data_IF_011640753240
#
_entry.id   IF_011640753240
#
_cell.length_a   1.000
_cell.length_b   1.000
_cell.length_c   1.000
_cell.angle_alpha   90.00
_cell.angle_beta   90.00
_cell.angle_gamma   90.00
#
_symmetry.space_group_name_H-M   'P 1'
#
loop_
_entity.id
_entity.type
_entity.pdbx_description
1 polymer ?
#
# COMPACT_ATOMS: atom_id res chain seq x y z
N UNK A 1 -11.32 32.14 -14.22
CA UNK A 1 -11.11 30.54 -14.80
C UNK A 1 -10.88 29.84 -13.10
N UNK A 2 -11.55 29.32 -12.42
CA UNK A 2 -11.97 28.12 -12.68
C UNK A 2 -10.80 27.18 -11.11
N UNK A 3 -11.02 27.25 -10.26
CA UNK A 3 -10.75 26.04 -9.16
C UNK A 3 -8.97 25.48 -8.23
N UNK A 4 -9.26 25.49 -7.89
CA UNK A 4 -9.51 24.70 -6.52
C UNK A 4 -8.86 25.06 -5.34
N UNK A 5 -9.40 25.41 -3.99
CA UNK A 5 -8.86 25.44 -3.12
C UNK A 5 -8.36 24.20 -2.69
N UNK A 6 -7.28 23.91 -2.11
CA UNK A 6 -7.30 22.82 -1.64
C UNK A 6 -6.51 22.79 -0.17
N UNK A 7 -6.98 22.69 1.15
CA UNK A 7 -7.29 22.76 1.90
C UNK A 7 -6.29 21.55 2.23
N UNK A 8 -5.12 22.32 3.08
CA UNK A 8 -3.92 21.25 3.45
C UNK A 8 -4.74 20.56 4.71
N UNK A 9 -5.49 19.35 5.10
CA UNK A 9 -5.90 18.82 5.80
C UNK A 9 -4.85 17.19 5.19
N UNK A 10 -3.60 17.47 5.90
CA UNK A 10 -2.71 16.53 5.84
C UNK A 10 -3.34 15.25 5.92
N UNK A 11 -3.46 14.73 4.86
CA UNK A 11 -3.46 12.83 4.87
C UNK A 11 -1.99 12.70 4.26
N UNK A 12 -1.15 12.33 4.55
CA UNK A 12 -0.05 11.77 3.84
C UNK A 12 0.12 10.55 3.05
N UNK A 13 -1.13 9.65 2.89
CA UNK A 13 -1.80 9.07 1.92
C UNK A 13 -1.54 10.28 0.19
N UNK A 14 -2.78 11.18 0.67
CA UNK A 14 -2.79 12.51 -0.59
C UNK A 14 -1.63 12.44 -1.20
N UNK A 15 -0.32 13.14 -0.48
CA UNK A 15 0.90 13.34 -0.79
C UNK A 15 1.65 12.16 -1.37
N UNK A 16 1.10 11.00 -0.81
CA UNK A 16 1.94 9.86 -2.12
C UNK A 16 0.96 9.93 -2.86
N UNK A 17 0.08 9.72 -3.18
CA UNK A 17 -0.79 9.96 -4.23
C UNK A 17 -0.07 11.08 -5.21
N UNK A 18 -0.28 11.87 -4.86
CA UNK A 18 0.44 13.52 -5.95
C UNK A 18 1.80 12.86 -6.13
N UNK A 19 2.99 12.54 -5.25
CA UNK A 19 3.63 12.28 -5.80
C UNK A 19 3.58 10.87 -6.86
N UNK A 20 3.16 9.58 -6.67
CA UNK A 20 2.59 8.74 -7.40
C UNK A 20 2.64 8.83 -9.16
N UNK A 21 1.53 10.13 -9.19
CA UNK A 21 1.69 10.66 -10.08
C UNK A 21 2.42 11.08 -11.35
N UNK A 22 3.47 11.50 -10.87
CA UNK A 22 4.74 12.05 -10.88
C UNK A 22 6.12 10.83 -10.83
N UNK A 23 6.23 10.20 -9.85
CA UNK A 23 7.19 9.56 -10.06
C UNK A 23 6.96 8.03 -11.04
N UNK A 24 8.54 7.08 -11.50
CA UNK A 24 8.40 6.45 -12.31
C UNK A 24 9.34 5.46 -11.86
N UNK A 25 9.10 3.98 -12.33
CA UNK A 25 10.25 2.89 -12.16
C UNK A 25 10.81 3.17 -10.78
N UNK A 26 12.32 3.54 -10.05
CA UNK A 26 13.03 3.54 -9.30
C UNK A 26 12.27 4.49 -8.15
N UNK A 27 11.43 5.59 -8.57
CA UNK A 27 10.83 6.45 -7.31
C UNK A 27 9.43 6.05 -7.30
N UNK A 28 8.89 4.98 -8.15
CA UNK A 28 7.50 4.61 -6.77
C UNK A 28 8.41 3.58 -6.00
N UNK A 29 9.54 2.63 -6.21
CA UNK A 29 9.81 1.94 -5.53
C UNK A 29 10.36 2.46 -3.84
N UNK A 30 10.84 3.65 -3.84
CA UNK A 30 11.43 4.64 -2.84
C UNK A 30 9.56 5.07 -2.26
N UNK A 31 8.43 5.25 -3.24
CA UNK A 31 7.65 5.56 -2.77
C UNK A 31 6.87 4.67 -1.68
N UNK A 32 6.93 3.15 -2.27
CA UNK A 32 6.58 1.90 -1.66
C UNK A 32 7.01 1.60 -0.79
N UNK A 33 8.46 2.02 -0.22
CA UNK A 33 9.21 1.81 0.89
C UNK A 33 8.59 3.14 1.96
N UNK A 34 8.60 4.56 1.46
CA UNK A 34 8.06 5.35 2.44
C UNK A 34 7.04 5.16 2.79
N UNK A 35 5.55 5.07 1.96
CA UNK A 35 4.23 4.21 2.42
C UNK A 35 4.05 2.86 3.32
N UNK A 36 4.99 2.12 3.38
CA UNK A 36 5.18 0.91 3.69
C UNK A 36 5.72 1.29 5.48
N UNK A 37 6.61 2.28 5.61
CA UNK A 37 7.29 2.82 6.46
C UNK A 37 6.66 3.87 7.14
N UNK A 38 5.54 4.16 6.81
CA UNK A 38 5.02 5.69 7.44
C UNK A 38 3.95 4.93 8.29
N UNK A 39 3.45 5.14 9.51
CA UNK A 39 2.81 4.75 10.21
C UNK A 39 1.42 5.21 9.72
N UNK A 40 0.28 5.01 10.17
CA UNK A 40 -1.13 5.30 9.81
C UNK A 40 -1.98 5.30 8.33
N UNK A 41 -0.79 4.91 7.22
CA UNK A 41 -1.55 4.85 5.72
C UNK A 41 -1.59 3.21 5.97
N UNK A 42 -3.01 3.15 6.02
CA UNK A 42 -3.75 1.83 5.61
C UNK A 42 -4.30 1.18 4.32
N UNK A 43 -4.06 2.45 3.55
CA UNK A 43 -4.96 2.44 2.19
C UNK A 43 -3.86 1.87 0.81
N UNK A 44 -3.86 1.23 0.55
CA UNK A 44 -2.61 1.08 -0.42
C UNK A 44 -3.24 0.82 -2.05
N UNK A 45 -4.45 0.02 -2.17
CA UNK A 45 -5.58 -0.28 -2.93
C UNK A 45 -5.47 1.01 -4.24
N UNK A 46 -5.11 2.26 -3.58
CA UNK A 46 -5.55 3.70 -4.41
C UNK A 46 -4.23 3.99 -5.04
N UNK A 47 -3.16 3.05 -4.47
CA UNK A 47 -1.71 3.55 -4.67
C UNK A 47 -1.42 2.28 -5.95
N UNK A 48 -1.94 1.00 -5.93
CA UNK A 48 -2.00 -0.01 -6.53
C UNK A 48 -2.56 -0.01 -7.70
N UNK A 49 -3.82 1.01 -7.54
CA UNK A 49 -4.22 1.35 -9.47
C UNK A 49 -3.63 2.33 -9.93
N UNK A 50 -2.65 2.83 -9.71
CA UNK A 50 -1.57 3.92 -10.28
C UNK A 50 -1.02 3.16 -11.37
N UNK A 51 -1.17 3.89 -13.06
CA UNK A 51 -0.08 3.09 -13.34
C UNK A 51 1.03 3.19 -13.32
N UNK A 52 1.81 3.97 -12.63
CA UNK A 52 3.34 4.16 -11.76
C UNK A 52 3.47 2.79 -11.39
N UNK A 53 2.71 1.94 -10.09
CA UNK A 53 2.57 1.18 -9.70
C UNK A 53 2.59 -0.07 -10.33
N UNK A 54 1.87 -0.27 -11.08
CA UNK A 54 1.13 -1.22 -12.28
C UNK A 54 2.58 -1.40 -13.23
N UNK A 55 3.15 -0.66 -13.60
CA UNK A 55 4.19 -0.60 -14.27
C UNK A 55 5.27 -1.29 -13.38
N UNK A 56 5.81 -1.19 -12.08
CA UNK A 56 6.57 -1.79 -11.24
C UNK A 56 6.50 -3.14 -11.15
N UNK A 57 5.41 -3.66 -11.14
CA UNK A 57 4.92 -5.14 -11.40
C UNK A 57 5.10 -5.72 -12.62
N UNK A 58 5.75 -4.76 -13.55
CA UNK A 58 6.08 -5.71 -14.76
C UNK A 58 7.64 -5.47 -15.00
N UNK A 59 8.24 -5.17 -14.43
CA UNK A 59 9.68 -5.26 -14.13
C UNK A 59 9.91 -6.53 -12.81
N UNK A 60 11.63 -6.29 -12.84
CA UNK A 60 12.53 -7.25 -12.16
C UNK A 60 11.86 -7.52 -10.51
N UNK A 61 11.06 -5.95 -10.46
CA UNK A 61 10.49 -5.45 -8.96
C UNK A 61 9.23 -6.12 -8.58
N UNK A 62 8.92 -7.41 -9.49
CA UNK A 62 7.44 -7.64 -9.07
C UNK A 62 7.31 -7.99 -7.39
N UNK A 63 8.55 -8.21 -6.50
CA UNK A 63 8.49 -8.74 -5.21
C UNK A 63 7.85 -7.19 -4.31
N UNK A 64 8.62 -6.14 -4.65
CA UNK A 64 7.96 -4.89 -4.18
C UNK A 64 6.04 -4.92 -4.63
N UNK A 65 6.19 -5.15 -5.75
CA UNK A 65 4.41 -4.86 -6.46
C UNK A 65 3.44 -6.15 -5.65
N UNK A 66 4.24 -7.33 -5.76
CA UNK A 66 3.57 -8.29 -4.70
C UNK A 66 3.23 -8.21 -3.54
N UNK A 67 4.55 -7.33 -2.56
CA UNK A 67 4.15 -7.18 -0.98
C UNK A 67 3.12 -6.05 -1.40
N UNK A 68 3.20 -4.89 -1.98
CA UNK A 68 2.22 -3.61 -2.23
C UNK A 68 0.54 -4.51 -2.55
N UNK A 69 0.43 -5.55 -2.84
CA UNK A 69 -0.63 -6.08 -3.27
C UNK A 69 -1.11 -6.95 -2.21
N UNK A 70 -0.04 -7.68 -1.28
CA UNK A 70 -0.35 -8.22 0.02
C UNK A 70 -0.81 -7.18 1.08
N UNK A 71 -0.50 -6.20 0.89
CA UNK A 71 -0.88 -5.05 2.25
C UNK A 71 -2.08 -4.60 1.71
N UNK A 72 -2.64 -4.70 0.45
CA UNK A 72 -4.00 -4.06 -0.26
C UNK A 72 -4.91 -4.94 0.14
N UNK A 73 -4.74 -6.73 -0.27
CA UNK A 73 -5.46 -6.97 -0.56
C UNK A 73 -5.43 -8.61 0.71
N UNK A 74 -4.29 -8.89 0.93
CA UNK A 74 -3.83 -10.14 1.32
C UNK A 74 -3.73 -9.98 3.16
N UNK A 75 -3.08 -10.63 3.98
CA UNK A 75 -3.09 -11.11 4.96
C UNK A 75 -1.67 -11.52 5.52
N UNK A 76 -1.60 -10.90 6.78
CA UNK A 76 -0.09 -11.58 7.42
C UNK A 76 -0.07 -13.02 7.22
N UNK A 77 -0.70 -13.42 7.35
CA UNK A 77 -0.80 -15.00 7.02
C UNK A 77 -0.23 -15.55 5.50
N UNK A 78 -1.01 -14.96 4.75
CA UNK A 78 -0.28 -15.06 3.14
C UNK A 78 1.02 -14.38 2.74
N UNK A 79 1.71 -13.43 3.61
CA UNK A 79 2.64 -13.65 3.70
C UNK A 79 3.65 -14.42 4.22
N UNK A 80 3.18 -14.75 5.63
CA UNK A 80 4.12 -15.94 5.83
C UNK A 80 4.19 -17.15 5.02
N UNK A 81 3.48 -17.71 4.67
CA UNK A 81 3.22 -18.59 3.46
C UNK A 81 4.04 -18.94 2.34
N UNK A 82 4.01 -17.11 1.93
CA UNK A 82 4.70 -16.62 0.23
C UNK A 82 6.25 -16.02 0.82
N UNK A 83 6.49 -15.92 1.67
CA UNK A 83 7.83 -14.95 2.25
C UNK A 83 8.73 -15.44 1.00
N UNK A 84 8.90 -16.53 -0.20
CA UNK A 84 9.91 -16.73 -1.04
C UNK A 84 9.43 -15.65 -2.33
N UNK A 85 7.81 -14.75 -2.19
CA UNK A 85 7.82 -13.71 -3.33
C UNK A 85 7.60 -12.41 -3.05
N UNK A 86 7.86 -12.46 -1.73
CA UNK A 86 7.75 -11.15 -1.26
C UNK A 86 8.73 -10.53 -0.64
N UNK A 87 9.01 -9.12 -0.39
CA UNK A 87 10.22 -8.73 0.31
C UNK A 87 10.13 -9.14 1.83
N UNK A 88 11.40 -8.55 1.88
CA UNK A 88 11.69 -9.04 3.81
C UNK A 88 11.05 -7.61 4.10
N UNK A 89 10.07 -7.74 5.24
CA UNK A 89 9.21 -7.18 5.54
C UNK A 89 9.88 -6.55 7.32
N UNK A 90 10.28 -4.96 7.48
CA UNK A 90 10.88 -5.01 7.94
C UNK A 90 9.82 -4.93 9.87
N UNK A 91 10.22 -4.80 11.06
CA UNK A 91 9.62 -5.19 12.44
C UNK A 91 8.07 -4.14 11.93
N UNK A 92 8.67 -2.96 11.62
CA UNK A 92 7.19 -1.71 11.44
C UNK A 92 6.18 -2.70 10.46
N UNK A 93 7.30 -2.83 9.13
CA UNK A 93 6.05 -2.84 7.74
C UNK A 93 4.92 -3.98 8.27
N UNK A 94 5.90 -5.29 9.20
CA UNK A 94 5.09 -6.50 9.86
C UNK A 94 3.75 -6.24 10.41
N UNK A 95 4.17 -5.41 11.57
CA UNK A 95 2.85 -5.24 12.71
C UNK A 95 1.74 -3.85 11.62
N UNK A 96 2.09 -3.17 10.22
CA UNK A 96 0.96 -2.59 9.70
C UNK A 96 0.75 -3.68 9.20
N UNK A 97 0.85 -4.71 8.22
CA UNK A 97 0.16 -6.13 7.56
C UNK A 97 -0.58 -6.21 8.26
N UNK A 98 -0.28 -6.59 9.86
CA UNK A 98 -1.01 -7.59 11.26
C UNK A 98 -2.59 -6.55 11.27
N UNK A 99 -2.19 -5.17 11.56
CA UNK A 99 -3.14 -4.11 11.75
C UNK A 99 -3.85 -4.33 10.16
N UNK A 100 -3.66 -4.18 9.60
CA UNK A 100 -4.57 -4.22 7.95
C UNK A 100 -5.49 -5.72 7.99
N UNK A 101 -4.42 -7.32 8.82
CA UNK A 101 -5.36 -7.88 8.64
C UNK A 101 -6.55 -8.02 9.84
N UNK A 102 -6.06 -7.10 10.99
CA UNK A 102 -7.22 -7.09 11.63
C UNK A 102 -8.00 -6.48 11.34
N UNK A 103 -8.15 -5.40 10.78
CA UNK A 103 -9.23 -4.37 9.89
C UNK A 103 -9.95 -4.72 9.61
N UNK A 104 -9.29 -5.72 8.09
CA UNK A 104 -10.38 -6.34 7.14
C UNK A 104 -10.88 -7.81 7.60
N UNK A 105 -10.01 -8.15 8.32
CA UNK A 105 -10.77 -9.35 9.60
C UNK A 105 -12.06 -8.39 10.41
N UNK A 106 -11.99 -7.59 10.93
CA UNK A 106 -12.97 -7.02 11.42
C UNK A 106 -14.20 -6.24 10.82
N UNK A 107 -13.72 -5.80 9.21
CA UNK A 107 -14.65 -5.36 8.64
C UNK A 107 -15.39 -6.60 7.97
N UNK A 108 -14.86 -7.82 7.40
CA UNK A 108 -15.59 -9.08 7.48
C UNK A 108 -16.32 -9.79 7.99
N UNK A 109 -16.22 -9.71 9.49
CA UNK A 109 -17.18 -9.97 10.72
C UNK A 109 -18.26 -8.70 11.05
N UNK A 110 -18.01 -8.02 10.41
CA UNK A 110 -19.08 -6.35 10.67
C UNK A 110 -20.34 -6.82 9.69
N UNK A 111 -20.35 -7.81 9.02
CA UNK A 111 -20.97 -8.22 7.57
C UNK A 111 -21.79 -9.66 8.18
N UNK A 112 -22.20 -9.92 9.07
CA UNK A 112 -23.43 -10.88 10.24
C UNK A 112 -23.86 -10.32 10.52
N UNK A 113 -24.92 -9.26 10.56
CA UNK A 113 -26.13 -9.27 11.35
C UNK A 113 -26.71 -8.34 10.12
N UNK A 114 -27.94 -9.52 9.23
CA UNK A 114 -28.98 -8.87 9.37
C UNK A 114 -29.57 -10.17 8.21
#
# INVERSE_FOLDING_TARGET
MVIEKNNFSSNPLEQFILLGKNVKGAACLELINQVLETPGIYVFGELLDMPSIKEVGNSPNEKYWNTLNLFAYGTYTDYLQNKNKYLQLTPNQTKKLQHLTIVTLATKSKVRYI
#
